data_IF_541318487220
#
_entry.id   IF_541318487220
#
_cell.length_a   1.000
_cell.length_b   1.000
_cell.length_c   1.000
_cell.angle_alpha   90.00
_cell.angle_beta   90.00
_cell.angle_gamma   90.00
#
_symmetry.space_group_name_H-M   'P 1'
#
loop_
_entity.id
_entity.type
_entity.pdbx_description
1 polymer ?
#
# COMPACT_ATOMS: atom_id res chain seq x y z
N UNK A 1 33.93 4.55 1.31
CA UNK A 1 32.42 4.19 1.69
C UNK A 1 31.34 4.97 1.48
N UNK A 2 30.42 4.08 1.03
CA UNK A 2 29.33 5.42 0.87
C UNK A 2 27.95 6.43 2.36
N UNK A 3 27.64 7.30 1.74
CA UNK A 3 26.99 8.06 2.92
C UNK A 3 25.43 7.99 2.59
N UNK A 4 25.17 7.77 4.08
CA UNK A 4 23.78 7.74 4.13
C UNK A 4 23.28 9.00 5.14
N UNK A 5 22.26 9.95 4.66
CA UNK A 5 21.49 10.42 5.70
C UNK A 5 20.65 10.21 6.14
N UNK A 6 19.99 9.58 7.47
CA UNK A 6 19.15 9.44 7.76
C UNK A 6 18.13 10.39 8.81
N UNK A 7 17.16 10.79 9.12
CA UNK A 7 16.06 11.82 9.72
C UNK A 7 15.54 10.71 10.87
N UNK A 8 15.84 11.02 12.38
CA UNK A 8 15.59 10.08 13.19
C UNK A 8 14.33 10.83 14.15
N UNK A 9 13.63 10.37 14.69
CA UNK A 9 13.27 11.05 16.42
C UNK A 9 14.25 10.97 17.11
N UNK A 10 14.03 12.04 18.41
CA UNK A 10 15.27 12.50 19.26
C UNK A 10 15.59 11.35 19.92
N UNK A 11 14.48 10.74 20.88
CA UNK A 11 14.65 9.20 21.37
C UNK A 11 15.21 8.46 20.68
N UNK A 12 14.88 8.13 19.44
CA UNK A 12 15.70 6.90 18.69
C UNK A 12 16.92 7.04 18.78
N UNK A 13 17.31 8.73 18.58
CA UNK A 13 18.92 8.55 17.93
C UNK A 13 19.60 8.86 19.55
N UNK A 14 18.78 8.87 20.37
CA UNK A 14 19.04 9.54 22.32
C UNK A 14 19.47 8.05 22.47
N UNK A 15 19.04 6.84 21.87
CA UNK A 15 18.70 5.29 22.55
C UNK A 15 20.50 4.86 21.71
N UNK A 16 19.78 5.06 20.40
CA UNK A 16 20.91 4.37 19.39
C UNK A 16 22.09 5.20 19.92
N UNK A 17 22.55 6.25 20.03
CA UNK A 17 24.01 6.65 20.60
C UNK A 17 24.13 6.19 21.95
N UNK A 18 23.23 5.97 23.19
CA UNK A 18 23.77 5.42 24.24
C UNK A 18 24.12 3.85 24.23
N UNK A 19 23.28 2.81 22.96
CA UNK A 19 23.71 1.52 23.23
C UNK A 19 24.86 1.72 22.46
N UNK A 20 25.04 2.14 21.12
CA UNK A 20 26.36 1.86 20.01
C UNK A 20 27.56 2.51 21.24
N UNK A 21 27.75 3.43 21.79
CA UNK A 21 29.01 3.42 23.09
C UNK A 21 29.25 2.85 23.88
N UNK A 22 27.88 2.25 24.51
CA UNK A 22 28.27 0.87 25.63
C UNK A 22 28.62 -0.25 24.95
N UNK A 23 28.30 -0.75 23.89
CA UNK A 23 28.52 -1.96 23.26
C UNK A 23 30.26 -1.98 22.17
N UNK A 24 30.00 -0.95 21.75
CA UNK A 24 31.23 -0.52 20.89
C UNK A 24 32.36 0.38 21.64
N UNK A 25 31.91 0.89 22.31
CA UNK A 25 32.96 2.14 23.35
C UNK A 25 32.86 3.33 23.01
N UNK A 26 33.69 4.50 23.51
CA UNK A 26 33.28 5.94 22.98
C UNK A 26 34.17 6.01 22.38
N UNK A 27 35.13 5.57 21.16
CA UNK A 27 35.85 5.58 20.16
C UNK A 27 35.10 6.63 18.89
N UNK A 28 36.22 7.31 18.03
CA UNK A 28 35.82 7.43 16.87
C UNK A 28 35.25 6.26 16.07
N UNK A 29 34.05 6.20 15.29
CA UNK A 29 33.62 5.13 14.43
C UNK A 29 33.07 4.47 15.17
N UNK A 30 32.46 4.18 16.63
CA UNK A 30 31.46 3.65 17.18
C UNK A 30 29.90 3.63 16.86
N UNK A 31 29.68 4.50 16.39
CA UNK A 31 28.10 4.99 16.49
C UNK A 31 28.04 4.50 14.24
N UNK A 32 29.01 4.55 14.05
CA UNK A 32 28.95 4.19 12.27
C UNK A 32 29.37 2.33 12.58
N UNK A 33 29.72 1.41 13.02
CA UNK A 33 29.91 0.21 13.52
C UNK A 33 28.35 0.02 13.49
N UNK A 34 27.99 0.32 15.20
CA UNK A 34 26.76 0.08 15.01
C UNK A 34 25.61 0.35 14.32
N UNK A 35 25.86 1.30 13.23
CA UNK A 35 24.94 1.65 12.64
C UNK A 35 24.70 0.58 11.34
N UNK A 36 26.53 0.28 10.83
CA UNK A 36 26.82 -0.92 9.89
C UNK A 36 25.75 -2.27 10.33
N UNK A 37 26.58 -2.39 11.60
CA UNK A 37 25.68 -3.93 12.37
C UNK A 37 24.08 -4.03 12.36
N UNK A 38 23.25 -2.81 12.71
CA UNK A 38 21.72 -2.74 12.57
C UNK A 38 21.36 -3.09 11.07
N UNK A 39 21.70 -2.22 10.65
CA UNK A 39 21.09 -2.03 9.39
C UNK A 39 21.59 -3.06 7.82
N UNK A 40 23.02 -4.08 8.25
CA UNK A 40 22.76 -5.18 7.80
C UNK A 40 22.03 -6.75 8.47
N UNK A 41 21.89 -6.49 9.54
CA UNK A 41 20.83 -7.22 10.35
C UNK A 41 19.33 -7.34 9.81
N UNK A 42 19.05 -5.70 9.11
CA UNK A 42 18.14 -5.38 9.10
C UNK A 42 17.80 -6.11 7.33
N UNK A 43 19.05 -5.69 6.67
CA UNK A 43 18.65 -6.18 5.56
C UNK A 43 18.40 -7.86 5.42
N UNK A 44 19.58 -8.91 6.52
CA UNK A 44 19.08 -10.01 5.97
C UNK A 44 17.93 -10.84 6.94
N UNK A 45 17.20 -9.90 7.87
CA UNK A 45 16.16 -10.48 8.14
C UNK A 45 14.70 -10.14 7.05
N UNK A 46 15.29 -8.94 6.16
CA UNK A 46 14.50 -8.78 5.25
C UNK A 46 14.44 -9.80 4.33
N UNK A 47 15.43 -9.49 3.10
CA UNK A 47 15.43 -10.71 2.17
C UNK A 47 15.06 -11.84 2.35
N UNK A 48 15.55 -12.53 3.45
CA UNK A 48 15.20 -14.00 3.77
C UNK A 48 13.45 -13.68 3.92
N UNK A 49 13.01 -13.02 4.65
CA UNK A 49 11.07 -13.10 3.83
C UNK A 49 10.75 -12.75 2.66
N UNK A 50 11.46 -12.37 1.61
CA UNK A 50 10.79 -12.28 0.28
C UNK A 50 11.31 -13.52 -0.20
N UNK A 51 12.31 -14.40 0.12
CA UNK A 51 12.41 -15.55 -0.40
C UNK A 51 11.77 -16.89 -0.15
N UNK A 52 10.17 -16.15 0.88
CA UNK A 52 9.63 -17.25 1.62
C UNK A 52 8.04 -16.60 0.91
N UNK A 53 7.89 -15.56 0.60
CA UNK A 53 6.79 -14.88 0.28
C UNK A 53 6.34 -14.93 -2.02
N UNK A 54 7.44 -16.09 -2.34
CA UNK A 54 7.56 -15.83 -3.54
C UNK A 54 6.83 -17.19 -3.92
N UNK A 55 5.77 -17.85 -3.14
CA UNK A 55 5.05 -18.99 -3.47
C UNK A 55 3.78 -19.91 -3.03
N UNK A 56 3.00 -17.82 -2.80
CA UNK A 56 1.68 -18.37 -2.31
C UNK A 56 1.05 -16.56 -2.71
N UNK A 57 1.16 -16.54 -3.57
CA UNK A 57 0.66 -15.58 -4.84
C UNK A 57 0.29 -16.07 -5.77
N UNK A 58 0.41 -17.12 -6.34
CA UNK A 58 -0.11 -17.77 -7.78
C UNK A 58 -1.03 -18.73 -7.46
N UNK A 59 -2.41 -19.05 -7.18
CA UNK A 59 -3.34 -19.84 -7.41
C UNK A 59 -4.60 -19.48 -6.89
N UNK A 60 -5.59 -18.41 -6.62
CA UNK A 60 -6.77 -18.57 -6.38
C UNK A 60 -7.59 -17.75 -7.35
N UNK A 61 -7.78 -18.87 -8.52
CA UNK A 61 -9.30 -18.80 -9.43
C UNK A 61 -9.82 -18.01 -9.75
N UNK A 62 -10.37 -17.51 -10.74
CA UNK A 62 -10.78 -18.65 -11.97
C UNK A 62 -11.57 -17.22 -13.11
N UNK A 63 -11.07 -17.61 -14.41
CA UNK A 63 -11.49 -16.66 -15.06
C UNK A 63 -13.42 -17.10 -15.27
N UNK A 64 -13.99 -16.27 -14.24
CA UNK A 64 -15.84 -16.61 -15.01
C UNK A 64 -16.27 -15.90 -15.87
N UNK A 65 -16.34 -16.99 -17.10
CA UNK A 65 -16.97 -16.47 -18.32
C UNK A 65 -17.87 -15.51 -18.50
N UNK A 66 -17.49 -14.52 -19.85
CA UNK A 66 -18.62 -13.65 -19.59
C UNK A 66 -19.89 -14.40 -20.44
N UNK A 67 -20.69 -14.39 -20.50
CA UNK A 67 -21.66 -15.23 -20.64
C UNK A 67 -22.84 -14.20 -21.87
N UNK A 68 -22.45 -13.89 -22.64
CA UNK A 68 -22.66 -13.71 -24.06
C UNK A 68 -24.60 -14.82 -24.19
N UNK A 69 -25.50 -14.29 -23.78
CA UNK A 69 -26.75 -14.88 -24.14
C UNK A 69 -27.21 -13.68 -25.24
N UNK A 70 -27.46 -14.06 -26.27
CA UNK A 70 -28.21 -13.11 -27.12
C UNK A 70 -29.77 -13.71 -27.48
N UNK A 71 -30.57 -13.33 -28.02
CA UNK A 71 -32.07 -13.37 -28.54
C UNK A 71 -32.91 -13.00 -26.97
N UNK A 72 -33.93 -12.14 -27.26
CA UNK A 72 -34.92 -11.83 -28.59
C UNK A 72 -35.60 -10.91 -28.19
N UNK A 73 -35.79 -10.07 -29.48
CA UNK A 73 -36.94 -8.92 -29.41
C UNK A 73 -38.21 -9.73 -29.59
N UNK A 74 -39.19 -8.91 -29.17
CA UNK A 74 -40.37 -8.26 -30.03
C UNK A 74 -41.13 -7.05 -30.09
N UNK A 75 -41.49 -6.80 -31.23
CA UNK A 75 -42.25 -5.46 -31.39
C UNK A 75 -43.35 -5.01 -30.76
N UNK A 76 -43.61 -4.19 -29.95
CA UNK A 76 -45.15 -3.60 -29.90
C UNK A 76 -45.47 -1.99 -29.66
N UNK A 77 -45.74 -1.62 -31.33
CA UNK A 77 -46.43 0.12 -31.37
C UNK A 77 -47.25 0.09 -30.53
N UNK A 78 -48.00 1.01 -30.08
CA UNK A 78 -48.73 2.14 -30.34
C UNK A 78 -49.11 3.42 -29.21
N UNK A 79 -49.03 4.46 -29.86
CA UNK A 79 -49.77 5.68 -30.13
C UNK A 79 -50.37 6.03 -28.97
N UNK A 80 -50.40 7.51 -28.12
CA UNK A 80 -51.26 8.37 -27.87
C UNK A 80 -51.21 8.25 -26.10
N UNK A 81 -51.88 9.35 -25.81
CA UNK A 81 -52.24 10.87 -26.09
C UNK A 81 -52.27 12.02 -25.05
N UNK A 82 -51.88 13.11 -24.89
CA UNK A 82 -52.25 14.13 -24.48
C UNK A 82 -52.36 14.22 -22.63
N UNK A 83 -52.69 15.93 -21.72
CA UNK A 83 -52.12 16.73 -21.91
C UNK A 83 -52.61 17.47 -20.44
N UNK A 84 -52.24 18.68 -20.13
CA UNK A 84 -52.91 19.10 -19.69
C UNK A 84 -52.19 19.56 -18.33
N UNK A 85 -51.61 20.89 -17.87
CA UNK A 85 -52.16 21.96 -16.54
C UNK A 85 -51.67 21.74 -15.25
N UNK A 86 -50.38 23.06 -15.60
CA UNK A 86 -51.24 24.01 -14.10
C UNK A 86 -49.71 24.51 -13.47
N UNK A 87 -49.22 25.69 -13.71
CA UNK A 87 -49.02 26.57 -12.46
C UNK A 87 -48.62 26.64 -11.41
N UNK A 88 -47.86 26.72 -10.65
CA UNK A 88 -47.31 28.38 -10.62
C UNK A 88 -46.21 28.80 -9.31
N UNK A 89 -45.04 28.85 -8.80
CA UNK A 89 -44.38 30.09 -8.10
C UNK A 89 -45.07 30.12 -6.30
N UNK A 90 -44.12 29.66 -5.53
CA UNK A 90 -43.53 30.81 -4.79
C UNK A 90 -42.58 30.20 -3.65
N UNK A 91 -41.62 31.76 -3.69
CA UNK A 91 -40.50 31.33 -2.20
C UNK A 91 -40.67 31.47 -0.96
N UNK A 92 -40.14 30.90 -0.18
CA UNK A 92 -39.85 31.47 1.40
C UNK A 92 -38.41 30.82 1.81
#
# INVERSE_FOLDING_TARGET
MAELKVYLSEDLDRRFRMLAMSVYGYGRGSLSEAAVDALTKWCEGHDARKSNQQSEDEHSHSNSDPVSRAEERPDAISSGTKENSGSSLHVS
#
